data_IF_218764664364
#
_entry.id   IF_218764664364
#
_cell.length_a   1.000
_cell.length_b   1.000
_cell.length_c   1.000
_cell.angle_alpha   90.00
_cell.angle_beta   90.00
_cell.angle_gamma   90.00
#
_symmetry.space_group_name_H-M   'P 1'
#
loop_
_entity.id
_entity.type
_entity.pdbx_description
1 polymer ?
#
# COMPACT_ATOMS: atom_id res chain seq x y z
N UNK A 1 2.21 -15.07 -16.76
CA UNK A 1 0.49 -15.09 -17.06
C UNK A 1 -0.16 -14.36 -15.90
N UNK A 2 -1.39 -14.63 -16.01
CA UNK A 2 -2.49 -14.32 -15.78
C UNK A 2 -2.66 -14.39 -14.03
N UNK A 3 -2.02 -15.34 -13.70
CA UNK A 3 -2.23 -16.27 -12.60
C UNK A 3 -0.77 -15.91 -11.59
N UNK A 4 0.31 -15.24 -12.48
CA UNK A 4 1.46 -14.71 -11.60
C UNK A 4 0.88 -13.54 -11.36
N UNK A 5 0.82 -13.09 -12.77
CA UNK A 5 0.36 -11.68 -12.39
C UNK A 5 -0.53 -10.78 -11.19
N UNK A 6 -1.54 -11.96 -11.24
CA UNK A 6 -2.52 -12.10 -9.72
C UNK A 6 -1.61 -11.52 -8.57
N UNK A 7 -0.90 -12.96 -8.25
CA UNK A 7 -0.02 -13.42 -7.17
C UNK A 7 0.78 -11.95 -6.78
N UNK A 8 1.54 -11.60 -7.92
CA UNK A 8 1.88 -10.14 -7.82
C UNK A 8 1.48 -9.21 -7.45
N UNK A 9 0.51 -8.72 -7.77
CA UNK A 9 -0.58 -7.72 -7.76
C UNK A 9 -1.10 -7.76 -6.26
N UNK A 10 -1.10 -9.31 -5.50
CA UNK A 10 -1.91 -9.47 -4.15
C UNK A 10 -0.56 -9.12 -3.22
N UNK A 11 0.87 -9.35 -3.50
CA UNK A 11 2.02 -9.15 -2.97
C UNK A 11 2.23 -7.66 -2.37
N UNK A 12 1.94 -7.02 -3.72
CA UNK A 12 2.40 -5.58 -3.95
C UNK A 12 1.04 -4.99 -2.80
N UNK A 13 -0.02 -5.13 -2.92
CA UNK A 13 -1.46 -4.93 -2.30
C UNK A 13 -0.91 -4.95 -0.57
N UNK A 14 -0.49 -6.65 -0.34
CA UNK A 14 -0.28 -7.08 0.68
C UNK A 14 0.66 -6.02 1.87
N UNK A 15 1.95 -5.56 0.71
CA UNK A 15 2.77 -4.98 1.47
C UNK A 15 2.57 -3.31 1.55
N UNK A 16 1.64 -2.48 0.66
CA UNK A 16 0.83 -1.48 1.13
C UNK A 16 0.46 -1.25 2.36
N UNK A 17 -0.39 -2.22 2.18
CA UNK A 17 -1.38 -2.76 3.74
C UNK A 17 -0.68 -2.70 4.67
N UNK A 18 0.66 -3.39 4.94
CA UNK A 18 1.20 -3.40 6.15
C UNK A 18 2.24 -2.20 6.24
N UNK A 19 2.48 -1.68 5.17
CA UNK A 19 3.11 -0.11 5.18
C UNK A 19 2.11 0.57 5.99
N UNK A 20 1.14 1.28 5.20
CA UNK A 20 -0.05 2.00 5.79
C UNK A 20 -0.18 2.04 7.17
N UNK A 21 -0.25 0.33 7.63
CA UNK A 21 -0.51 -0.05 9.22
C UNK A 21 0.39 0.76 10.09
N UNK A 22 1.92 0.17 9.80
CA UNK A 22 3.16 0.56 10.60
C UNK A 22 2.92 2.42 10.26
N UNK A 23 2.74 2.51 9.43
CA UNK A 23 2.96 4.30 9.26
C UNK A 23 1.46 4.73 10.31
N UNK A 24 0.95 4.03 10.22
CA UNK A 24 -0.54 4.67 11.35
C UNK A 24 -0.29 4.35 12.89
N UNK A 25 0.67 2.96 13.06
CA UNK A 25 0.75 2.96 14.64
C UNK A 25 1.64 3.38 15.15
N UNK A 26 2.75 4.09 14.17
CA UNK A 26 3.58 5.35 14.49
C UNK A 26 3.31 6.77 14.62
N UNK A 27 1.70 7.33 14.39
CA UNK A 27 1.46 8.17 14.36
C UNK A 27 1.75 8.87 13.56
N UNK A 28 1.94 8.54 12.22
CA UNK A 28 2.38 9.06 11.30
C UNK A 28 0.91 9.33 9.91
N UNK A 29 1.01 9.85 9.38
CA UNK A 29 -0.50 10.15 8.54
C UNK A 29 0.15 10.21 6.81
N UNK A 30 1.37 10.11 6.61
CA UNK A 30 1.55 10.23 5.20
C UNK A 30 2.35 9.08 4.47
N UNK A 31 2.49 8.35 3.24
CA UNK A 31 2.83 7.20 2.93
C UNK A 31 3.64 7.80 1.48
N UNK A 32 4.73 7.75 1.24
CA UNK A 32 5.38 7.92 0.28
C UNK A 32 5.92 6.59 -0.51
N UNK A 33 5.63 6.51 -1.34
CA UNK A 33 6.30 5.00 -2.42
C UNK A 33 6.63 5.83 -4.05
N UNK A 34 7.87 4.76 -3.79
CA UNK A 34 8.54 4.97 -5.21
C UNK A 34 7.45 3.70 -5.78
N UNK A 35 7.01 3.43 -7.26
CA UNK A 35 6.07 2.73 -7.73
C UNK A 35 6.40 2.72 -9.41
N UNK A 36 6.23 1.39 -9.92
CA UNK A 36 6.03 1.24 -11.53
C UNK A 36 4.77 1.84 -11.59
N UNK A 37 4.38 2.51 -12.67
CA UNK A 37 3.22 3.28 -12.73
C UNK A 37 1.77 2.89 -13.15
N UNK A 38 2.29 1.07 -13.14
CA UNK A 38 0.98 0.06 -13.14
C UNK A 38 0.35 0.08 -12.16
N UNK A 39 1.43 -0.24 -10.69
CA UNK A 39 0.78 -0.40 -9.83
C UNK A 39 -0.22 0.82 -9.24
N UNK A 40 0.09 1.83 -8.99
CA UNK A 40 -1.10 2.97 -8.35
C UNK A 40 -1.84 2.91 -9.65
N UNK A 41 -2.50 2.46 -11.20
CA UNK A 41 -3.27 2.20 -11.64
C UNK A 41 -4.16 1.20 -11.03
N UNK A 42 -3.47 0.15 -11.22
CA UNK A 42 -3.96 -1.23 -10.52
C UNK A 42 -4.97 -1.01 -8.69
N UNK A 43 -4.36 -0.50 -8.43
CA UNK A 43 -5.01 0.10 -6.67
C UNK A 43 -6.04 0.65 -6.66
N UNK A 44 -5.98 2.30 -7.74
CA UNK A 44 -6.89 2.90 -8.03
C UNK A 44 -8.72 1.74 -8.18
N UNK A 45 -8.26 0.89 -8.78
CA UNK A 45 -9.64 -0.13 -8.97
C UNK A 45 -9.99 -0.87 -7.42
N UNK A 46 -8.94 -0.95 -6.39
CA UNK A 46 -9.62 -1.10 -5.09
C UNK A 46 -9.72 0.22 -4.16
N UNK A 47 -9.54 1.20 -4.62
CA UNK A 47 -10.72 2.34 -4.32
C UNK A 47 -9.10 3.00 -3.67
N UNK A 48 -7.93 2.71 -3.88
CA UNK A 48 -6.97 2.71 -3.65
C UNK A 48 -6.07 4.05 -4.31
N UNK A 49 -6.21 5.37 -4.03
CA UNK A 49 -5.94 6.68 -4.77
C UNK A 49 -4.95 7.38 -4.70
N UNK A 50 -3.69 6.95 -5.02
CA UNK A 50 -1.88 7.60 -4.92
C UNK A 50 -2.43 9.09 -5.94
N UNK A 51 -1.79 9.81 -5.15
CA UNK A 51 -1.01 10.81 -5.71
C UNK A 51 0.40 10.93 -6.55
N UNK A 52 0.60 11.09 -8.08
CA UNK A 52 1.66 11.34 -8.45
C UNK A 52 2.48 12.82 -8.07
N UNK A 53 3.29 12.52 -7.73
CA UNK A 53 4.27 13.96 -7.00
C UNK A 53 5.27 14.36 -7.74
N UNK A 54 5.85 13.53 -8.93
CA UNK A 54 7.26 13.48 -9.58
C UNK A 54 7.18 13.10 -10.80
N UNK A 55 8.77 12.92 -11.71
CA UNK A 55 8.46 12.63 -13.10
C UNK A 55 9.03 11.55 -13.05
N UNK A 56 8.97 10.32 -13.75
CA UNK A 56 9.30 8.86 -14.45
C UNK A 56 10.82 9.08 -13.99
N UNK A 57 11.42 8.16 -13.44
CA UNK A 57 12.67 7.97 -12.61
C UNK A 57 12.91 6.65 -13.17
N UNK A 58 14.43 5.97 -13.98
CA UNK A 58 14.81 5.31 -14.00
C UNK A 58 15.68 4.65 -13.00
N UNK A 59 15.27 3.83 -12.31
CA UNK A 59 15.61 3.11 -10.92
C UNK A 59 15.79 1.92 -11.14
N UNK A 60 16.03 0.70 -11.69
CA UNK A 60 15.91 -0.75 -12.08
C UNK A 60 14.59 -1.00 -12.65
N UNK A 61 14.08 -0.20 -13.79
CA UNK A 61 12.52 0.02 -14.33
C UNK A 61 12.17 1.40 -14.13
N UNK A 62 11.06 2.00 -15.19
CA UNK A 62 10.72 3.05 -14.94
C UNK A 62 9.46 3.23 -13.73
N UNK A 63 10.00 3.90 -12.70
CA UNK A 63 9.48 4.42 -11.68
C UNK A 63 9.02 5.92 -11.37
N UNK A 64 7.78 5.63 -11.08
CA UNK A 64 7.52 7.54 -10.32
C UNK A 64 7.47 7.53 -9.04
N UNK A 65 7.36 8.75 -8.24
CA UNK A 65 7.13 8.96 -6.81
C UNK A 65 5.95 9.13 -6.63
N UNK A 66 5.04 8.41 -5.23
CA UNK A 66 3.67 8.66 -5.03
C UNK A 66 3.60 8.68 -3.54
N UNK A 67 2.56 9.62 -3.60
CA UNK A 67 2.12 10.28 -2.10
C UNK A 67 0.73 9.78 -1.52
N UNK A 68 -0.04 9.26 -0.13
CA UNK A 68 -1.07 8.74 -0.21
C UNK A 68 -1.12 9.12 1.19
N UNK A 69 -2.44 10.16 1.68
CA UNK A 69 -2.71 9.63 3.37
C UNK A 69 -3.17 8.43 4.06
N UNK A 70 -2.64 8.37 4.86
CA UNK A 70 -3.48 6.87 5.91
C UNK A 70 -4.85 7.06 5.74
N UNK A 71 -5.49 8.24 6.28
CA UNK A 71 -7.31 8.16 6.28
C UNK A 71 -7.24 8.00 4.92
N UNK A 72 -7.31 8.72 3.39
CA UNK A 72 -7.25 8.56 2.49
C UNK A 72 -7.03 7.09 1.49
N UNK A 73 -6.08 6.28 2.10
CA UNK A 73 -5.58 5.27 2.02
C UNK A 73 -6.64 4.02 2.20
N UNK A 74 -7.74 4.50 3.74
CA UNK A 74 -8.38 2.91 4.26
C UNK A 74 -9.70 3.83 4.18
N UNK A 75 -10.25 5.51 3.62
CA UNK A 75 -11.69 6.15 3.42
C UNK A 75 -12.24 5.27 1.76
N UNK A 76 -11.93 4.73 0.85
CA UNK A 76 -12.29 4.34 -0.39
C UNK A 76 -12.54 3.08 -0.65
N UNK A 77 -11.74 2.38 0.35
CA UNK A 77 -10.83 1.05 0.26
C UNK A 77 -11.56 0.01 -0.07
N UNK A 78 -11.89 -1.06 -0.91
CA UNK A 78 -13.19 -1.84 -0.85
C UNK A 78 -13.30 -2.81 0.28
N UNK A 79 -14.44 -3.28 0.82
CA UNK A 79 -14.73 -4.37 1.62
C UNK A 79 -13.10 -5.58 2.03
N UNK A 80 -13.08 -6.27 0.57
CA UNK A 80 -12.36 -6.80 0.99
C UNK A 80 -10.89 -6.45 1.52
N UNK A 81 -10.11 -5.61 0.75
CA UNK A 81 -8.99 -5.21 1.44
C UNK A 81 -8.99 -4.60 2.98
N UNK A 82 -10.35 -3.63 3.27
CA UNK A 82 -10.23 -3.40 4.88
C UNK A 82 -10.19 -4.94 5.33
N UNK A 83 -11.34 -5.99 5.15
CA UNK A 83 -10.61 -6.79 6.33
C UNK A 83 -9.43 -7.50 5.79
N UNK A 84 -8.91 -7.56 5.23
CA UNK A 84 -6.98 -8.21 4.84
C UNK A 84 -6.12 -6.93 5.67
N UNK A 85 -6.46 -5.38 5.50
CA UNK A 85 -5.94 -4.54 6.32
C UNK A 85 -6.08 -4.44 7.87
N UNK A 86 -7.16 -4.89 8.60
CA UNK A 86 -7.60 -4.84 9.66
C UNK A 86 -6.94 -6.20 10.02
N UNK A 87 -7.05 -7.14 9.51
CA UNK A 87 -6.10 -8.60 9.77
C UNK A 87 -4.68 -8.31 9.82
N UNK A 88 -4.27 -7.37 8.75
CA UNK A 88 -2.57 -7.09 8.50
C UNK A 88 -2.42 -6.22 9.97
N UNK A 89 -2.83 -4.89 10.53
CA UNK A 89 -2.93 -4.37 11.67
C UNK A 89 -2.79 -4.93 12.94
N UNK A 90 -3.74 -5.94 12.96
CA UNK A 90 -3.92 -6.28 14.55
C UNK A 90 -3.16 -7.49 14.44
N UNK A 91 -2.43 -8.27 13.31
CA UNK A 91 -1.11 -9.43 13.13
C UNK A 91 -0.16 -8.50 13.85
N UNK A 92 0.45 -7.14 13.28
CA UNK A 92 1.66 -6.53 13.57
C UNK A 92 1.59 -5.71 14.82
N UNK A 93 0.73 -5.27 15.18
CA UNK A 93 0.27 -5.04 16.70
C UNK A 93 0.48 -6.09 17.59
N UNK A 94 -0.10 -7.25 17.69
CA UNK A 94 0.62 -8.20 18.51
C UNK A 94 2.18 -8.86 18.12
N UNK A 95 2.76 -8.55 17.22
CA UNK A 95 3.94 -8.93 16.74
C UNK A 95 4.92 -7.61 17.56
N UNK A 96 4.23 -6.78 17.46
CA UNK A 96 5.83 -5.83 18.36
C UNK A 96 5.06 -5.59 19.61
N UNK A 97 4.09 -6.33 19.84
CA UNK A 97 3.75 -6.16 21.69
C UNK A 97 4.81 -7.51 22.30
N UNK A 98 4.96 -8.43 21.86
CA UNK A 98 5.73 -9.60 21.96
C UNK A 98 6.79 -9.09 22.03
N UNK A 99 7.66 -8.30 21.41
CA UNK A 99 9.13 -7.96 20.62
C UNK A 99 9.87 -7.13 21.78
N UNK A 100 8.57 -6.65 22.73
CA UNK A 100 8.85 -5.78 23.73
C UNK A 100 8.93 -6.04 25.12
#
# INVERSE_FOLDING_TARGET
>A
SVQEQRTFSLIAVACFLAATAMTKMNDRTQVFAMMEPFLPRMMQRSGILFQRIGKDMDYHGIRAPYFITTHSALENMQLELKDLYQWIEQKLKHDVLIQV
#
